data_IF_060975441231
#
_entry.id   IF_060975441231
#
_cell.length_a   1.000
_cell.length_b   1.000
_cell.length_c   1.000
_cell.angle_alpha   90.00
_cell.angle_beta   90.00
_cell.angle_gamma   90.00
#
_symmetry.space_group_name_H-M   'P 1'
#
loop_
_entity.id
_entity.type
_entity.pdbx_description
1 polymer ?
#
# COMPACT_ATOMS: atom_id res chain seq x y z
N UNK A 1 -51.20 -9.70 -16.86
CA UNK A 1 -50.43 -9.77 -18.43
C UNK A 1 -49.30 -9.54 -17.72
N UNK A 2 -47.98 -10.09 -18.11
CA UNK A 2 -46.83 -10.42 -18.21
C UNK A 2 -45.64 -9.25 -17.82
N UNK A 3 -45.18 -8.29 -17.02
CA UNK A 3 -44.22 -7.63 -17.57
C UNK A 3 -42.49 -8.49 -17.05
N UNK A 4 -41.91 -9.11 -18.26
CA UNK A 4 -40.23 -9.64 -17.92
C UNK A 4 -39.58 -8.24 -17.35
N UNK A 5 -39.08 -9.10 -16.18
CA UNK A 5 -37.76 -7.87 -15.48
C UNK A 5 -36.62 -8.45 -16.90
N UNK A 6 -35.53 -7.80 -16.96
CA UNK A 6 -34.65 -8.17 -17.19
C UNK A 6 -33.32 -7.85 -16.59
N UNK A 7 -33.10 -9.50 -16.60
CA UNK A 7 -31.70 -9.56 -15.57
C UNK A 7 -30.59 -9.05 -15.87
N UNK A 8 -30.26 -7.69 -15.77
CA UNK A 8 -28.51 -7.39 -15.65
C UNK A 8 -27.57 -8.57 -15.35
N UNK A 9 -26.94 -9.07 -15.58
CA UNK A 9 -25.67 -9.67 -15.76
C UNK A 9 -24.62 -8.84 -15.06
N UNK A 10 -24.28 -8.37 -13.92
CA UNK A 10 -23.48 -8.11 -13.08
C UNK A 10 -22.32 -9.10 -13.53
N UNK A 11 -21.09 -8.79 -14.08
CA UNK A 11 -19.62 -9.33 -14.28
C UNK A 11 -18.80 -9.25 -12.94
N UNK A 12 -19.52 -10.31 -12.29
CA UNK A 12 -18.57 -10.70 -11.30
C UNK A 12 -17.32 -10.99 -11.27
N UNK A 13 -16.60 -9.98 -11.15
CA UNK A 13 -14.77 -10.27 -10.95
C UNK A 13 -14.72 -11.22 -10.04
N UNK A 14 -13.97 -12.18 -10.21
CA UNK A 14 -13.58 -13.31 -9.30
C UNK A 14 -12.22 -12.43 -8.61
N UNK A 15 -12.39 -11.53 -8.02
CA UNK A 15 -11.72 -11.34 -6.52
C UNK A 15 -11.94 -12.11 -5.87
N UNK A 16 -10.52 -13.01 -5.21
CA UNK A 16 -10.25 -13.67 -4.26
C UNK A 16 -10.42 -12.77 -2.84
N UNK A 17 -10.79 -13.57 -1.69
CA UNK A 17 -11.36 -13.28 -0.38
C UNK A 17 -9.63 -11.97 -0.16
N UNK A 18 -9.61 -10.88 0.15
CA UNK A 18 -8.30 -10.42 0.91
C UNK A 18 -8.39 -10.23 1.86
N UNK A 19 -6.89 -11.07 2.61
CA UNK A 19 -6.79 -10.52 4.29
C UNK A 19 -5.59 -10.04 3.94
N UNK A 20 -5.60 -9.60 5.13
CA UNK A 20 -3.50 -8.97 5.65
C UNK A 20 -3.04 -9.85 6.45
N UNK A 21 -1.87 -9.88 6.18
CA UNK A 21 -1.10 -10.82 7.39
C UNK A 21 0.31 -9.88 7.65
N UNK A 22 0.95 -10.25 8.72
CA UNK A 22 2.42 -10.22 8.64
C UNK A 22 3.71 -10.26 7.47
N UNK A 23 3.97 -9.16 6.95
CA UNK A 23 5.20 -9.34 6.16
C UNK A 23 6.55 -10.27 6.98
N UNK A 24 6.97 -10.93 6.11
CA UNK A 24 8.09 -11.99 6.68
C UNK A 24 9.26 -11.91 5.97
N UNK A 25 10.58 -11.97 6.23
CA UNK A 25 11.80 -11.89 5.22
C UNK A 25 11.51 -12.75 4.04
N UNK A 26 10.98 -13.86 3.93
CA UNK A 26 10.33 -14.19 2.49
C UNK A 26 9.68 -13.68 1.73
N UNK A 27 9.10 -12.48 1.77
CA UNK A 27 8.18 -11.23 1.45
C UNK A 27 9.09 -10.63 0.70
N UNK A 28 10.22 -10.53 0.94
CA UNK A 28 11.69 -9.21 0.49
C UNK A 28 11.73 -8.71 -0.93
N UNK A 29 11.83 -9.89 -1.55
CA UNK A 29 12.30 -9.92 -3.42
C UNK A 29 10.92 -9.17 -3.97
N UNK A 30 9.74 -9.66 -3.60
CA UNK A 30 8.30 -9.48 -4.24
C UNK A 30 8.02 -7.93 -3.60
N UNK A 31 7.85 -7.41 -2.02
CA UNK A 31 7.96 -6.54 -2.07
C UNK A 31 8.29 -5.46 -2.81
N UNK A 32 9.84 -5.94 -3.07
CA UNK A 32 11.54 -5.02 -3.44
C UNK A 32 10.55 -4.48 -5.03
N UNK A 33 10.17 -5.79 -5.83
CA UNK A 33 9.57 -5.73 -7.09
C UNK A 33 8.65 -5.34 -7.24
N UNK A 34 7.66 -5.08 -6.27
CA UNK A 34 6.35 -4.34 -6.11
C UNK A 34 6.71 -2.39 -6.49
N UNK A 35 7.66 -2.18 -5.47
CA UNK A 35 8.33 -0.66 -5.32
C UNK A 35 8.52 0.04 -6.49
N UNK A 36 9.73 -1.31 -7.08
CA UNK A 36 10.35 -0.89 -8.14
C UNK A 36 9.37 -0.87 -9.70
N UNK A 37 8.66 -1.35 -9.78
CA UNK A 37 7.36 -1.69 -10.75
C UNK A 37 6.59 -0.96 -10.70
N UNK A 38 6.08 -0.28 -9.90
CA UNK A 38 4.68 0.46 -9.58
C UNK A 38 4.83 1.38 -10.49
N UNK A 39 3.32 1.64 -10.89
CA UNK A 39 3.62 2.81 -11.94
C UNK A 39 3.44 4.25 -11.62
N UNK A 40 3.37 4.42 -10.24
CA UNK A 40 3.06 5.53 -9.55
C UNK A 40 4.65 6.14 -9.58
N UNK A 41 5.61 5.39 -10.08
CA UNK A 41 6.72 5.86 -10.07
C UNK A 41 7.04 5.74 -11.27
N UNK A 42 6.62 5.89 -12.40
CA UNK A 42 6.79 6.10 -14.18
C UNK A 42 7.05 7.19 -14.46
N UNK A 43 7.90 7.38 -15.39
CA UNK A 43 8.43 8.66 -16.14
C UNK A 43 9.58 9.42 -15.29
N UNK A 44 9.05 10.68 -14.75
CA UNK A 44 10.24 11.11 -14.00
C UNK A 44 10.96 10.83 -12.94
N UNK A 45 9.57 10.31 -12.16
CA UNK A 45 9.94 9.45 -10.94
C UNK A 45 10.60 8.54 -10.75
N UNK A 46 10.61 7.26 -11.82
CA UNK A 46 11.00 6.20 -12.26
C UNK A 46 12.54 6.21 -11.23
N UNK A 47 13.71 7.34 -11.39
CA UNK A 47 14.61 7.04 -10.94
C UNK A 47 14.76 7.02 -9.30
N UNK A 48 13.90 7.51 -8.51
CA UNK A 48 13.54 7.53 -6.96
C UNK A 48 13.53 5.84 -6.57
N UNK A 49 12.91 4.82 -7.30
CA UNK A 49 12.47 4.03 -7.02
C UNK A 49 13.49 2.69 -7.41
N UNK A 50 14.50 3.08 -8.49
CA UNK A 50 14.98 2.33 -9.43
C UNK A 50 16.08 1.15 -8.67
N UNK A 51 16.70 2.04 -7.47
CA UNK A 51 17.50 1.17 -6.68
C UNK A 51 17.33 0.89 -5.16
N UNK A 52 16.14 1.09 -4.96
CA UNK A 52 14.69 0.95 -3.98
C UNK A 52 14.81 -0.79 -3.33
N UNK A 53 15.44 -1.07 -2.48
CA UNK A 53 14.98 -1.94 -1.57
C UNK A 53 14.30 -2.67 -0.72
N UNK A 54 13.57 -3.40 -0.36
CA UNK A 54 12.75 -3.99 0.91
C UNK A 54 13.47 -4.74 0.97
N UNK A 55 14.36 -4.67 2.13
CA UNK A 55 15.49 -5.75 2.81
C UNK A 55 14.52 -6.46 4.13
N UNK A 56 15.07 -7.86 4.50
CA UNK A 56 14.60 -8.58 5.31
C UNK A 56 15.08 -8.00 6.69
N UNK A 57 16.06 -6.80 6.89
CA UNK A 57 16.46 -6.45 8.34
C UNK A 57 15.14 -4.91 8.71
N UNK A 58 14.79 -4.99 7.63
CA UNK A 58 13.99 -3.49 7.49
C UNK A 58 12.52 -4.27 7.95
N UNK A 59 11.89 -5.39 7.33
CA UNK A 59 10.73 -6.18 8.05
C UNK A 59 10.86 -6.26 8.81
N UNK A 60 11.86 -6.65 9.73
CA UNK A 60 12.18 -7.50 10.89
C UNK A 60 11.94 -5.91 11.72
N UNK A 61 12.60 -5.08 11.50
CA UNK A 61 12.93 -3.93 12.55
C UNK A 61 11.17 -3.26 12.28
N UNK A 62 10.44 -3.36 11.23
CA UNK A 62 9.24 -2.02 11.72
C UNK A 62 8.19 -3.11 11.44
N UNK A 63 6.74 -2.24 11.10
CA UNK A 63 5.53 -2.96 11.14
C UNK A 63 5.08 -3.18 9.68
N UNK A 64 5.60 -4.28 8.72
CA UNK A 64 5.18 -4.55 7.55
C UNK A 64 4.53 -5.28 7.36
N UNK A 65 2.98 -5.10 6.72
CA UNK A 65 1.92 -5.98 6.48
C UNK A 65 2.09 -6.18 4.75
N UNK A 66 1.26 -7.46 4.76
CA UNK A 66 1.30 -7.18 3.03
C UNK A 66 -0.45 -7.77 2.91
N UNK A 67 -1.23 -7.00 1.93
CA UNK A 67 -2.71 -7.84 1.80
C UNK A 67 -2.50 -8.85 0.40
N UNK A 68 -3.22 -9.95 0.98
CA UNK A 68 -2.94 -11.02 -0.02
C UNK A 68 -4.43 -11.56 -0.29
N UNK A 69 -4.43 -12.04 -1.79
CA UNK A 69 -5.78 -12.40 -2.36
C UNK A 69 -5.12 -14.30 -2.11
N UNK A 70 -6.22 -14.81 -1.60
CA UNK A 70 -6.04 -16.88 -1.53
C UNK A 70 -7.00 -16.76 -3.34
N UNK A 71 -6.50 -18.06 -3.56
CA UNK A 71 -7.00 -18.66 -5.32
C UNK A 71 -6.79 -18.03 -6.65
N UNK A 72 -5.70 -16.94 -6.35
CA UNK A 72 -5.43 -17.08 -7.65
C UNK A 72 -4.29 -17.91 -8.36
N UNK A 73 -4.64 -18.17 -9.81
CA UNK A 73 -3.93 -19.29 -10.62
C UNK A 73 -2.27 -18.64 -10.31
N UNK A 74 -1.65 -19.70 -10.01
CA UNK A 74 -0.23 -19.40 -9.75
C UNK A 74 0.36 -20.01 -11.08
N UNK A 75 0.59 -19.17 -11.41
CA UNK A 75 0.95 -18.79 -13.30
C UNK A 75 2.64 -18.19 -12.99
N UNK A 76 3.62 -19.16 -11.95
CA UNK A 76 4.77 -18.50 -11.47
C UNK A 76 5.36 -19.54 -10.59
N UNK A 77 6.02 -20.16 -10.95
CA UNK A 77 6.64 -21.24 -10.18
C UNK A 77 7.27 -21.01 -9.22
N UNK A 78 6.82 -21.16 -7.84
CA UNK A 78 7.41 -20.89 -6.64
C UNK A 78 6.31 -21.55 -5.20
N UNK A 79 6.66 -22.43 -4.61
CA UNK A 79 5.71 -23.33 -3.77
C UNK A 79 5.57 -22.42 -2.78
N UNK A 80 4.06 -22.55 -2.62
CA UNK A 80 2.94 -21.98 -1.66
C UNK A 80 1.69 -22.04 -2.55
N UNK A 81 0.89 -22.47 -1.88
CA UNK A 81 -0.49 -22.59 -2.18
C UNK A 81 -0.95 -21.22 -2.34
N UNK A 82 -1.44 -20.89 -3.98
CA UNK A 82 -2.47 -19.29 -4.40
C UNK A 82 -2.44 -18.54 -3.73
N UNK A 83 -1.41 -17.80 -2.91
CA UNK A 83 -1.88 -16.56 -2.11
C UNK A 83 -0.52 -15.25 -3.19
N UNK A 84 -1.31 -14.04 -3.59
CA UNK A 84 -0.84 -13.23 -4.57
C UNK A 84 -0.96 -12.21 -3.61
N UNK A 85 0.55 -11.59 -3.40
CA UNK A 85 0.33 -10.20 -2.45
C UNK A 85 0.04 -8.87 -3.72
N UNK A 86 -0.99 -8.13 -3.57
CA UNK A 86 -1.65 -7.30 -4.12
C UNK A 86 -1.50 -5.86 -3.31
N UNK A 87 -1.16 -5.62 -1.98
CA UNK A 87 -0.38 -4.66 -1.73
C UNK A 87 0.42 -4.60 -0.52
N UNK A 88 1.41 -3.73 0.15
CA UNK A 88 1.84 -3.86 1.45
C UNK A 88 2.03 -2.41 1.86
N UNK A 89 2.44 -2.26 3.16
CA UNK A 89 2.71 -1.11 4.24
C UNK A 89 3.76 -1.48 4.74
N UNK A 90 4.16 -0.42 5.43
CA UNK A 90 5.66 -0.29 6.50
C UNK A 90 5.03 0.40 6.91
N UNK A 91 4.77 0.49 8.74
CA UNK A 91 4.59 1.75 9.25
C UNK A 91 6.11 1.60 10.70
N UNK A 92 6.86 2.95 10.56
CA UNK A 92 7.88 2.94 11.89
C UNK A 92 7.33 3.66 12.84
N UNK A 93 7.54 2.68 13.80
CA UNK A 93 7.10 3.41 15.52
C UNK A 93 7.63 4.37 15.89
N UNK A 94 8.63 4.85 15.85
CA UNK A 94 9.43 5.67 16.42
C UNK A 94 10.39 6.43 15.35
N UNK A 95 10.09 7.47 15.33
CA UNK A 95 8.86 8.04 15.06
C UNK A 95 8.17 7.93 14.12
N UNK A 96 6.50 8.01 14.93
CA UNK A 96 5.51 7.02 13.76
C UNK A 96 5.36 7.91 12.33
N UNK A 97 5.85 7.13 11.70
CA UNK A 97 5.63 7.23 10.13
C UNK A 97 5.24 5.64 9.59
N UNK A 98 4.13 6.29 8.22
CA UNK A 98 3.61 5.69 7.35
C UNK A 98 4.64 5.59 6.29
N UNK A 99 5.94 4.56 6.03
CA UNK A 99 7.02 4.86 5.57
C UNK A 99 7.15 4.73 3.93
N UNK A 100 6.08 3.16 3.64
CA UNK A 100 5.70 3.03 2.56
C UNK A 100 4.39 2.41 2.67
N UNK A 101 3.62 2.60 1.44
CA UNK A 101 2.51 1.72 1.38
C UNK A 101 2.21 1.76 -0.59
N UNK A 102 2.16 0.41 -0.89
CA UNK A 102 1.91 0.14 -2.28
C UNK A 102 0.68 -0.71 -2.18
N UNK A 103 0.17 -0.63 -3.72
CA UNK A 103 -1.22 -1.80 -4.03
C UNK A 103 -0.42 -1.82 -5.44
N UNK A 104 -0.73 -3.08 -5.76
CA UNK A 104 -0.18 -3.39 -7.43
C UNK A 104 -1.18 -2.99 -8.18
N UNK A 105 -0.18 -2.37 -9.08
CA UNK A 105 -1.18 -1.51 -10.07
C UNK A 105 -2.55 -2.53 -10.78
N UNK A 106 -2.88 -3.97 -10.94
CA UNK A 106 -3.65 -4.75 -11.46
C UNK A 106 -4.79 -4.44 -10.80
N UNK A 107 -4.73 -4.54 -9.41
CA UNK A 107 -5.54 -4.58 -8.01
C UNK A 107 -5.79 -2.96 -7.61
N UNK A 108 -5.43 -1.83 -8.17
CA UNK A 108 -5.71 -0.56 -8.12
C UNK A 108 -7.58 -0.51 -8.37
N UNK A 109 -8.23 0.35 -7.10
CA UNK A 109 -9.64 0.86 -7.54
C UNK A 109 -10.66 -0.70 -6.94
N UNK A 110 -10.06 -1.22 -6.70
CA UNK A 110 -10.52 -2.55 -5.40
C UNK A 110 -10.75 -2.17 -3.71
N UNK A 111 -10.45 -1.02 -3.31
CA UNK A 111 -10.62 -0.62 -1.79
C UNK A 111 -8.95 -1.46 -1.54
N UNK A 112 -8.47 -2.12 -1.76
CA UNK A 112 -6.99 -2.27 -0.97
C UNK A 112 -6.29 -1.54 -0.48
N UNK A 113 -5.79 -0.25 -0.76
CA UNK A 113 -5.34 1.20 -0.43
C UNK A 113 -6.52 1.39 1.36
N UNK A 114 -7.88 1.47 1.30
CA UNK A 114 -8.77 1.80 2.18
C UNK A 114 -8.12 0.91 3.63
N UNK A 115 -8.03 -0.72 2.78
CA UNK A 115 -8.04 -1.73 3.99
C UNK A 115 -6.69 -1.87 4.36
N UNK A 116 -5.32 -1.32 3.79
CA UNK A 116 -4.15 -0.83 4.82
C UNK A 116 -4.56 0.17 5.66
N UNK A 117 -4.75 0.85 5.05
CA UNK A 117 -4.83 2.38 6.21
C UNK A 117 -5.67 1.81 7.31
N UNK A 118 -6.53 1.15 6.91
CA UNK A 118 -7.53 0.47 8.17
C UNK A 118 -7.04 0.33 9.13
N UNK A 119 -6.27 -1.12 8.39
CA UNK A 119 -5.45 -2.03 8.97
C UNK A 119 -4.40 -1.54 9.99
N UNK A 120 -3.44 0.12 9.11
CA UNK A 120 -2.35 0.39 9.99
C UNK A 120 -2.35 1.18 11.14
N UNK A 121 -4.64 1.89 10.73
CA UNK A 121 -4.09 2.51 12.04
C UNK A 121 -4.60 1.71 13.50
N UNK A 122 -5.17 0.24 13.33
CA UNK A 122 -5.29 -0.27 14.63
C UNK A 122 -4.09 -1.19 15.02
N UNK A 123 -2.89 -1.37 14.14
CA UNK A 123 -1.29 -1.48 14.72
C UNK A 123 -1.13 -0.14 15.00
N UNK A 124 -1.25 0.80 15.04
CA UNK A 124 -0.50 2.09 15.42
C UNK A 124 -1.76 2.66 17.34
N UNK A 125 -2.44 2.27 17.02
CA UNK A 125 -3.46 1.96 18.47
C UNK A 125 -3.33 1.05 19.19
N UNK A 126 -2.79 0.15 18.14
CA UNK A 126 -2.13 -1.10 19.34
C UNK A 126 -1.09 -1.02 20.23
N UNK A 127 -0.21 0.15 19.54
CA UNK A 127 0.91 0.78 19.71
C UNK A 127 1.05 2.16 20.73
N UNK A 128 -0.17 2.67 20.87
CA UNK A 128 -0.21 3.68 21.76
C UNK A 128 -0.15 4.69 21.06
N UNK A 129 0.32 5.25 19.27
CA UNK A 129 0.43 5.86 18.46
C UNK A 129 -0.77 6.66 18.57
N UNK A 130 -0.86 8.12 18.83
CA UNK A 130 -2.11 8.84 18.10
C UNK A 130 -1.96 9.13 16.82
N UNK A 131 -0.99 9.43 15.97
CA UNK A 131 -0.86 10.18 15.05
C UNK A 131 0.16 9.61 14.10
N UNK A 132 -0.47 9.27 12.93
CA UNK A 132 1.12 8.66 12.03
C UNK A 132 1.27 9.73 10.84
N UNK A 133 2.54 10.37 10.81
CA UNK A 133 3.49 11.08 9.68
C UNK A 133 3.30 10.49 7.83
N UNK A 134 2.57 10.89 7.28
CA UNK A 134 2.97 10.62 6.04
C UNK A 134 3.38 11.63 5.02
N UNK A 135 4.88 11.26 4.38
CA UNK A 135 4.90 12.43 3.15
C UNK A 135 4.69 11.47 2.14
N UNK A 136 3.92 11.94 1.27
CA UNK A 136 3.41 11.32 0.22
C UNK A 136 3.86 11.35 -0.99
N UNK A 137 3.68 10.97 -1.76
CA UNK A 137 4.25 10.75 -3.28
C UNK A 137 3.33 11.90 -3.74
N UNK A 138 3.29 12.61 -4.63
CA UNK A 138 2.84 14.01 -5.07
C UNK A 138 1.13 13.61 -5.68
N UNK A 139 1.18 12.77 -6.74
CA UNK A 139 0.02 12.11 -6.69
C UNK A 139 -0.72 11.78 -6.10
N UNK A 140 -0.02 10.88 -5.02
CA UNK A 140 -1.21 10.15 -3.88
C UNK A 140 -1.85 11.03 -2.97
N UNK A 141 -1.65 12.32 -3.08
CA UNK A 141 -2.25 13.26 -1.80
C UNK A 141 -3.61 13.16 -1.72
N UNK A 142 -4.44 12.91 -3.08
CA UNK A 142 -5.61 12.79 -2.84
C UNK A 142 -6.16 11.76 -2.57
N UNK A 143 -5.67 10.27 -2.37
CA UNK A 143 -5.80 9.24 -2.04
C UNK A 143 -5.79 9.39 -0.71
N UNK A 144 -4.51 9.39 0.33
CA UNK A 144 -4.46 10.21 1.68
C UNK A 144 -5.29 10.64 2.05
N UNK A 145 -5.79 11.86 1.48
CA UNK A 145 -7.21 13.39 1.79
C UNK A 145 -8.41 12.39 1.80
N UNK A 146 -8.98 11.33 1.30
CA UNK A 146 -10.24 10.81 1.18
C UNK A 146 -10.05 9.66 1.90
N UNK A 147 -8.82 9.02 2.54
CA UNK A 147 -8.51 8.42 4.21
C UNK A 147 -8.51 9.05 5.23
N UNK A 148 -9.02 10.08 5.32
CA UNK A 148 -9.05 11.38 5.94
C UNK A 148 -7.66 12.07 6.97
N UNK A 149 -6.59 11.51 6.12
CA UNK A 149 -5.34 12.24 6.25
C UNK A 149 -5.33 13.85 5.59
N UNK A 150 -4.66 15.11 6.69
CA UNK A 150 -4.58 16.20 6.22
C UNK A 150 -3.19 16.83 6.44
N UNK A 151 -3.17 17.90 5.54
CA UNK A 151 -2.06 18.47 5.28
C UNK A 151 -1.42 18.90 6.24
N UNK A 152 -0.08 18.77 6.61
CA UNK A 152 0.71 19.49 7.85
C UNK A 152 1.99 20.33 7.42
N UNK A 153 2.16 19.97 6.10
CA UNK A 153 3.47 21.00 5.71
C UNK A 153 3.89 20.64 4.41
N UNK A 154 5.21 20.90 3.75
CA UNK A 154 5.56 20.27 2.88
C UNK A 154 7.01 19.70 2.91
N UNK A 155 7.74 19.26 2.55
CA UNK A 155 9.40 18.50 2.41
C UNK A 155 9.50 18.87 1.30
N UNK A 156 11.36 19.55 1.00
CA UNK A 156 11.23 20.34 0.22
C UNK A 156 12.09 19.41 -0.83
N UNK A 157 12.41 19.66 -2.32
CA UNK A 157 12.64 18.70 -2.78
C UNK A 157 14.32 18.53 -2.34
N UNK A 158 15.04 17.48 -2.52
CA UNK A 158 16.70 17.16 -1.91
C UNK A 158 17.32 16.84 -3.23
N UNK A 159 17.44 17.25 -4.08
CA UNK A 159 18.08 16.64 -5.53
C UNK A 159 19.67 15.96 -5.13
N UNK A 160 20.13 15.29 -5.22
CA UNK A 160 19.40 14.39 -6.88
C UNK A 160 18.74 13.34 -6.19
N UNK A 161 18.29 12.82 -4.98
CA UNK A 161 17.42 11.91 -4.25
C UNK A 161 16.09 12.23 -4.89
N UNK A 162 15.47 13.35 -4.42
CA UNK A 162 14.19 14.17 -4.65
C UNK A 162 14.02 14.91 -5.03
N UNK A 163 13.59 15.05 -6.49
CA UNK A 163 13.65 16.29 -7.53
C UNK A 163 12.55 17.44 -7.45
N UNK A 164 11.46 16.86 -6.68
CA UNK A 164 10.12 17.97 -6.11
C UNK A 164 9.76 17.78 -5.03
N UNK A 165 9.29 18.96 -4.50
CA UNK A 165 8.59 19.01 -3.11
C UNK A 165 7.49 17.86 -3.03
N UNK A 166 7.30 17.28 -1.70
CA UNK A 166 6.36 16.43 -1.13
C UNK A 166 5.71 16.81 -0.27
N UNK A 167 4.02 16.61 -0.20
CA UNK A 167 3.25 16.62 0.93
C UNK A 167 3.74 16.11 1.84
N UNK A 168 3.85 16.93 3.02
CA UNK A 168 3.84 16.47 4.47
C UNK A 168 2.06 16.38 4.87
N UNK A 169 1.96 14.91 5.62
CA UNK A 169 0.10 14.70 5.50
C UNK A 169 0.40 14.37 7.40
N UNK A 170 -0.57 13.68 7.72
CA UNK A 170 -1.06 13.45 8.98
C UNK A 170 -2.39 12.63 9.44
N UNK A 171 -2.48 11.59 9.85
CA UNK A 171 -3.31 10.50 9.85
C UNK A 171 -3.65 10.32 11.46
N UNK A 172 -4.83 10.83 11.83
CA UNK A 172 -4.64 10.44 13.19
C UNK A 172 -5.73 9.39 13.06
N UNK A 173 -5.30 8.29 14.44
CA UNK A 173 -5.63 7.29 14.48
C UNK A 173 -6.61 6.51 15.19
N UNK A 174 -7.08 7.83 16.41
CA UNK A 174 -8.30 7.64 16.92
C UNK A 174 -9.09 8.98 16.64
N UNK A 175 -10.55 8.41 15.87
CA UNK A 175 -11.56 9.60 15.57
C UNK A 175 -11.83 10.52 17.26
#
# INVERSE_FOLDING_TARGET
MAGRGVGGRGAGGRGGAVRIRRATVRDAKRLTRMVRSSRAYEGPHAAMVAGYRVGPDYIEAHEVYVAVEEGGDASGAGEGMGERVVGFYALVLEPPELDLMFVADEAQGAGIGRLLIAHMRDVARNAGIASVRVVSHPPAEGFYRSVGARRTGTVAANPPAVMWDRPEMTIDVVE
#
